data_IF_416747939007
#
_entry.id   IF_416747939007
#
_cell.length_a   1.000
_cell.length_b   1.000
_cell.length_c   1.000
_cell.angle_alpha   90.00
_cell.angle_beta   90.00
_cell.angle_gamma   90.00
#
_symmetry.space_group_name_H-M   'P 1'
#
loop_
_entity.id
_entity.type
_entity.pdbx_description
1 polymer ?
#
# COMPACT_ATOMS: atom_id res chain seq x y z
N UNK A 1 37.20 -0.75 -67.56
CA UNK A 1 36.02 0.19 -67.23
C UNK A 1 34.95 -0.41 -66.43
N UNK A 2 35.01 0.42 -65.11
CA UNK A 2 34.66 -0.66 -63.90
C UNK A 2 33.49 0.53 -63.21
N UNK A 3 32.44 0.87 -63.25
CA UNK A 3 31.69 1.82 -62.50
C UNK A 3 30.18 1.06 -62.12
N UNK A 4 30.85 0.78 -60.31
CA UNK A 4 29.62 1.85 -59.16
C UNK A 4 28.01 0.70 -59.40
N UNK A 5 27.83 0.11 -58.58
CA UNK A 5 26.09 -0.10 -58.82
C UNK A 5 26.08 0.37 -57.20
N UNK A 6 24.84 1.19 -56.93
CA UNK A 6 23.92 2.01 -55.46
C UNK A 6 23.64 0.90 -54.92
N UNK A 7 24.05 0.47 -53.93
CA UNK A 7 23.40 -0.81 -52.77
C UNK A 7 22.51 0.58 -52.09
N UNK A 8 21.35 1.22 -52.70
CA UNK A 8 20.32 1.56 -51.62
C UNK A 8 19.21 0.41 -51.27
N UNK A 9 19.38 -0.05 -50.24
CA UNK A 9 17.86 -0.63 -49.29
C UNK A 9 18.12 -1.08 -47.85
N UNK A 10 17.02 -1.10 -47.23
CA UNK A 10 16.98 -1.37 -45.72
C UNK A 10 17.27 -0.34 -44.32
N UNK A 11 16.30 0.87 -44.69
CA UNK A 11 16.16 1.15 -43.37
C UNK A 11 14.73 1.43 -43.41
N UNK A 12 14.06 0.09 -42.84
CA UNK A 12 12.58 0.14 -42.68
C UNK A 12 12.37 -0.06 -40.94
N UNK A 13 12.23 0.72 -40.49
CA UNK A 13 11.02 1.25 -39.21
C UNK A 13 11.07 0.23 -38.29
N UNK A 14 12.05 -0.10 -36.94
CA UNK A 14 11.40 -0.92 -35.69
C UNK A 14 11.10 0.15 -34.73
N UNK A 15 10.33 1.19 -34.82
CA UNK A 15 10.45 2.32 -34.04
C UNK A 15 8.88 2.10 -33.33
N UNK A 16 8.26 0.92 -33.24
CA UNK A 16 6.54 1.10 -33.09
C UNK A 16 6.05 0.42 -31.80
N UNK A 17 6.84 -0.34 -31.03
CA UNK A 17 6.24 -1.01 -29.76
C UNK A 17 6.50 -0.94 -28.24
N UNK A 18 6.99 -0.15 -27.89
CA UNK A 18 7.78 0.06 -26.92
C UNK A 18 6.87 1.09 -25.95
N UNK A 19 5.85 1.65 -26.21
CA UNK A 19 4.96 2.76 -25.61
C UNK A 19 3.77 2.01 -25.12
N UNK A 20 3.66 0.51 -24.84
CA UNK A 20 2.23 0.29 -24.11
C UNK A 20 2.39 -0.01 -22.78
N UNK A 21 3.45 -0.14 -21.92
CA UNK A 21 3.41 -0.53 -21.11
C UNK A 21 3.01 0.69 -19.96
N UNK A 22 4.05 2.27 -20.69
CA UNK A 22 4.17 3.19 -19.50
C UNK A 22 2.76 3.58 -19.09
N UNK A 23 1.71 3.64 -20.10
CA UNK A 23 0.27 3.82 -20.01
C UNK A 23 -0.57 3.11 -18.82
N UNK A 24 0.00 1.98 -18.98
CA UNK A 24 -0.65 1.38 -17.70
C UNK A 24 -0.47 1.83 -16.23
N UNK A 25 0.98 1.89 -15.80
CA UNK A 25 1.52 2.42 -14.99
C UNK A 25 0.87 4.26 -14.30
N UNK A 26 0.90 4.49 -15.33
CA UNK A 26 0.36 6.18 -15.12
C UNK A 26 -1.23 6.48 -14.69
N UNK A 27 -1.62 5.38 -15.63
CA UNK A 27 -3.24 5.12 -15.22
C UNK A 27 -3.56 4.56 -13.89
N UNK A 28 -2.83 3.31 -13.76
CA UNK A 28 -2.49 3.14 -12.26
C UNK A 28 -3.40 3.65 -11.01
N UNK A 29 -2.05 4.55 -10.82
CA UNK A 29 -1.30 5.71 -10.17
C UNK A 29 -2.43 7.09 -9.73
N UNK A 30 -2.80 6.73 -11.06
CA UNK A 30 -3.96 8.05 -11.09
C UNK A 30 -5.19 7.79 -10.32
N UNK A 31 -5.39 6.41 -10.77
CA UNK A 31 -6.45 5.52 -9.83
C UNK A 31 -5.79 5.74 -8.16
N UNK A 32 -4.95 4.86 -7.63
CA UNK A 32 -4.68 4.95 -6.36
C UNK A 32 -4.71 6.51 -6.07
N UNK A 33 -4.03 7.99 -6.53
CA UNK A 33 -4.70 9.10 -6.41
C UNK A 33 -6.27 9.92 -6.10
N UNK A 34 -6.79 8.89 -6.93
CA UNK A 34 -7.86 9.44 -7.22
C UNK A 34 -9.07 9.35 -5.76
N UNK A 35 -8.70 7.81 -5.73
CA UNK A 35 -8.99 6.85 -4.11
C UNK A 35 -8.27 7.56 -2.64
N UNK A 36 -7.25 7.73 -2.90
CA UNK A 36 -6.64 8.73 -1.30
C UNK A 36 -7.51 9.99 -1.78
N UNK A 37 -7.74 11.16 -2.83
CA UNK A 37 -8.37 11.76 -2.41
C UNK A 37 -9.86 12.07 -2.02
N UNK A 38 -10.90 10.63 -2.58
CA UNK A 38 -12.06 10.38 -2.16
C UNK A 38 -12.28 10.28 -0.58
N UNK A 39 -10.72 9.35 -0.36
CA UNK A 39 -10.45 8.82 1.29
C UNK A 39 -10.84 9.86 2.07
N UNK A 40 -9.98 11.09 1.70
CA UNK A 40 -9.51 12.08 2.38
C UNK A 40 -10.72 13.08 2.73
N UNK A 41 -11.58 13.18 1.66
CA UNK A 41 -12.89 13.96 1.96
C UNK A 41 -13.33 13.15 2.72
N UNK A 42 -13.66 11.74 2.53
CA UNK A 42 -14.78 11.31 3.11
C UNK A 42 -14.32 11.03 4.26
N UNK A 43 -13.07 10.90 4.68
CA UNK A 43 -12.67 11.40 6.22
C UNK A 43 -13.18 12.19 7.35
N UNK A 44 -13.27 13.41 6.49
CA UNK A 44 -14.16 14.90 7.60
C UNK A 44 -13.15 15.31 8.14
N UNK A 45 -13.06 15.62 9.38
CA UNK A 45 -12.61 15.78 10.55
C UNK A 45 -11.55 14.81 11.05
N UNK A 46 -11.52 13.82 10.77
CA UNK A 46 -10.51 12.83 11.37
C UNK A 46 -9.25 12.83 11.44
N UNK A 47 -8.67 12.75 13.13
CA UNK A 47 -7.47 13.18 13.27
C UNK A 47 -6.31 12.41 12.73
N UNK A 48 -6.72 11.16 12.03
CA UNK A 48 -5.81 10.34 11.21
C UNK A 48 -5.67 11.40 9.69
N UNK A 49 -6.74 12.41 9.16
CA UNK A 49 -6.50 13.27 8.09
C UNK A 49 -5.09 13.29 7.60
N UNK A 50 -4.50 14.05 7.84
CA UNK A 50 -3.49 14.49 7.68
C UNK A 50 -2.41 13.52 7.16
N UNK A 51 -2.29 12.41 8.30
CA UNK A 51 -1.10 11.62 8.35
C UNK A 51 -1.52 10.81 7.44
N UNK A 52 -2.83 9.79 6.28
CA UNK A 52 -3.03 9.62 5.46
C UNK A 52 -2.76 10.35 4.29
N UNK A 53 -2.80 11.81 4.13
CA UNK A 53 -3.22 12.46 2.89
C UNK A 53 -1.68 12.43 2.64
N UNK A 54 -0.56 13.22 4.13
CA UNK A 54 0.62 13.67 3.61
C UNK A 54 1.62 12.18 3.24
N UNK A 55 1.19 11.26 3.97
CA UNK A 55 2.10 10.02 3.47
C UNK A 55 1.33 9.33 2.35
N UNK A 56 0.67 9.07 1.87
CA UNK A 56 -0.22 8.69 0.62
C UNK A 56 0.55 9.63 -0.37
N UNK A 57 0.46 10.51 -0.75
CA UNK A 57 1.14 11.75 -2.00
C UNK A 57 2.25 11.27 -1.49
N UNK A 58 3.13 11.21 -0.43
CA UNK A 58 4.28 10.86 -0.99
C UNK A 58 5.10 9.43 -0.95
N UNK A 59 4.40 8.68 -0.40
CA UNK A 59 4.06 7.36 -1.34
C UNK A 59 3.93 7.11 -2.70
N UNK A 60 2.94 7.45 -3.13
CA UNK A 60 2.80 7.77 -4.79
C UNK A 60 3.82 8.86 -6.04
N UNK A 61 4.60 9.83 -4.94
CA UNK A 61 5.32 10.24 -5.71
C UNK A 61 6.71 9.90 -6.11
N UNK A 62 6.94 8.67 -4.69
CA UNK A 62 7.85 7.53 -4.88
C UNK A 62 7.93 7.16 -5.75
N UNK A 63 6.38 6.10 -5.67
CA UNK A 63 6.12 5.07 -6.43
C UNK A 63 6.25 5.67 -8.42
N UNK A 64 6.24 6.71 -8.59
CA UNK A 64 6.16 7.28 -9.48
C UNK A 64 7.41 7.90 -10.12
N UNK A 65 8.08 7.56 -9.27
CA UNK A 65 10.05 8.24 -9.42
C UNK A 65 11.03 6.99 -9.54
N UNK A 66 10.03 5.80 -9.31
CA UNK A 66 11.22 4.84 -9.41
C UNK A 66 11.60 4.32 -10.93
N UNK A 67 10.50 4.72 -11.75
CA UNK A 67 10.63 4.45 -13.32
C UNK A 67 9.73 3.29 -13.08
N UNK A 68 9.51 2.86 -14.04
CA UNK A 68 8.20 1.69 -14.66
C UNK A 68 7.80 0.31 -14.20
N UNK A 69 9.17 -0.51 -14.52
CA UNK A 69 9.75 -1.69 -13.99
C UNK A 69 10.39 -1.93 -12.92
N UNK A 70 10.90 -0.93 -11.92
CA UNK A 70 11.02 -0.48 -10.88
C UNK A 70 10.50 -1.64 -9.52
N UNK A 71 10.85 -2.64 -9.66
CA UNK A 71 10.52 -3.78 -8.06
C UNK A 71 9.96 -2.59 -6.93
N UNK A 72 10.95 -1.60 -6.67
CA UNK A 72 11.40 -0.79 -5.44
C UNK A 72 9.48 0.07 -6.27
N UNK A 73 9.44 0.48 -6.94
CA UNK A 73 8.55 2.10 -7.17
C UNK A 73 6.82 0.23 -6.77
N UNK A 74 6.90 -0.37 -7.71
CA UNK A 74 5.69 -1.78 -6.98
C UNK A 74 5.87 -1.75 -5.46
N UNK A 75 6.43 -1.60 -4.73
CA UNK A 75 6.33 -1.88 -3.27
C UNK A 75 5.96 -0.63 -2.53
N UNK A 76 6.17 0.77 -3.72
CA UNK A 76 5.71 2.34 -2.60
C UNK A 76 4.06 2.25 -3.29
N UNK A 77 3.52 1.76 -4.61
CA UNK A 77 2.07 1.21 -4.91
C UNK A 77 1.67 0.66 -3.69
N UNK A 78 2.06 -0.41 -3.56
CA UNK A 78 1.34 -1.15 -2.74
C UNK A 78 1.38 -1.04 -0.98
N UNK A 79 2.48 0.20 -0.71
CA UNK A 79 2.17 0.54 0.24
C UNK A 79 1.45 1.38 0.28
N UNK A 80 1.11 2.51 -0.52
CA UNK A 80 0.19 3.31 -0.58
C UNK A 80 -1.33 2.93 -0.62
N UNK A 81 -1.97 1.88 -1.67
CA UNK A 81 -2.71 0.94 -1.03
C UNK A 81 -3.34 0.48 0.31
N UNK A 82 -2.41 -0.11 0.61
CA UNK A 82 -2.73 -0.37 2.02
C UNK A 82 -2.56 0.66 3.13
N UNK A 83 -2.13 1.61 2.68
CA UNK A 83 -2.38 2.88 3.93
C UNK A 83 -3.96 3.35 3.25
N UNK A 84 -3.76 3.41 2.03
CA UNK A 84 -5.61 3.83 1.62
C UNK A 84 -6.77 2.79 2.66
N UNK A 85 -6.55 1.19 2.40
CA UNK A 85 -7.27 0.31 2.89
C UNK A 85 -7.13 0.37 4.55
N UNK A 86 -6.14 0.67 5.49
CA UNK A 86 -6.12 1.52 6.79
C UNK A 86 -7.19 2.07 6.81
N UNK A 87 -7.36 3.23 5.90
CA UNK A 87 -8.18 4.69 6.68
C UNK A 87 -9.15 4.18 5.91
N UNK A 88 -9.64 3.48 5.05
CA UNK A 88 -11.07 2.81 4.67
C UNK A 88 -11.56 2.63 5.54
N UNK A 89 -10.82 1.55 6.50
CA UNK A 89 -11.44 0.51 7.77
C UNK A 89 -11.65 1.95 9.05
N UNK A 90 -10.78 2.60 8.75
CA UNK A 90 -11.29 3.60 10.24
C UNK A 90 -12.25 4.58 9.31
N UNK A 91 -12.42 4.91 8.14
CA UNK A 91 -13.57 5.65 7.91
C UNK A 91 -14.62 4.43 8.15
N UNK A 92 -15.00 3.58 7.68
CA UNK A 92 -16.28 2.16 7.86
C UNK A 92 -16.61 2.15 9.36
N UNK A 93 -15.57 2.52 10.12
CA UNK A 93 -15.88 2.51 12.03
C UNK A 93 -16.95 3.64 11.83
N UNK A 94 -16.51 4.74 11.69
CA UNK A 94 -17.54 6.03 11.58
C UNK A 94 -18.53 5.75 11.57
N UNK A 95 -18.89 4.83 9.99
CA UNK A 95 -20.34 4.96 9.76
C UNK A 95 -20.83 4.00 10.35
N UNK A 96 -20.53 3.61 10.83
CA UNK A 96 -21.08 2.48 11.78
C UNK A 96 -21.85 0.92 10.77
N UNK A 97 -20.94 1.23 9.27
CA UNK A 97 -21.68 0.09 9.01
C UNK A 97 -21.55 -1.35 9.09
N UNK A 98 -22.62 -1.67 10.14
CA UNK A 98 -23.01 -3.15 10.12
C UNK A 98 -22.74 -4.35 9.20
N UNK A 99 -22.49 -5.44 9.19
CA UNK A 99 -22.69 -6.48 8.25
C UNK A 99 -23.43 -7.37 8.60
N UNK A 100 -24.34 -7.95 8.21
CA UNK A 100 -25.38 -9.43 8.51
C UNK A 100 -24.35 -10.42 8.82
N UNK A 101 -23.16 -10.38 9.51
CA UNK A 101 -22.96 -11.37 10.41
C UNK A 101 -23.81 -12.00 11.33
N UNK A 102 -23.98 -13.48 11.18
CA UNK A 102 -24.31 -14.23 12.72
C UNK A 102 -23.14 -13.61 13.77
N UNK A 103 -23.47 -12.99 15.12
CA UNK A 103 -22.58 -12.61 16.20
C UNK A 103 -21.74 -13.95 16.18
N UNK A 104 -22.12 -14.82 16.77
CA UNK A 104 -21.16 -16.05 17.05
C UNK A 104 -20.04 -16.19 16.19
N UNK A 105 -20.41 -16.14 15.18
CA UNK A 105 -19.25 -16.48 13.68
C UNK A 105 -18.42 -15.34 14.07
N UNK A 106 -19.19 -13.93 13.54
CA UNK A 106 -18.47 -12.74 13.78
C UNK A 106 -17.69 -12.55 14.79
N UNK A 107 -18.13 -13.11 16.12
CA UNK A 107 -16.82 -13.21 17.04
C UNK A 107 -15.73 -13.99 17.00
N UNK A 108 -16.23 -15.15 16.36
CA UNK A 108 -14.92 -16.05 16.65
C UNK A 108 -13.76 -15.88 15.05
N UNK A 109 -14.36 -14.88 14.38
CA UNK A 109 -13.68 -14.58 13.30
C UNK A 109 -12.57 -13.61 13.78
N UNK A 110 -13.40 -12.64 14.54
CA UNK A 110 -12.64 -11.62 15.10
C UNK A 110 -11.52 -11.98 16.13
N UNK A 111 -11.72 -12.56 16.53
CA UNK A 111 -10.72 -13.22 17.75
C UNK A 111 -9.92 -13.95 16.75
N UNK A 112 -9.73 -14.64 16.03
CA UNK A 112 -8.37 -15.00 15.17
C UNK A 112 -8.24 -13.61 14.07
N UNK A 113 -8.23 -12.68 13.77
CA UNK A 113 -7.62 -11.69 13.42
C UNK A 113 -7.20 -10.76 14.35
N UNK A 114 -7.82 -10.68 15.42
CA UNK A 114 -6.74 -9.59 16.64
C UNK A 114 -5.74 -10.92 17.05
N UNK A 115 -5.60 -12.10 17.07
CA UNK A 115 -4.79 -13.30 17.10
C UNK A 115 -3.53 -12.89 16.24
N UNK A 116 -4.03 -12.41 14.66
CA UNK A 116 -3.08 -12.53 13.92
C UNK A 116 -2.65 -11.39 13.40
N UNK A 117 -3.12 -9.96 14.29
CA UNK A 117 -3.04 -8.73 14.48
C UNK A 117 -2.07 -8.41 15.96
N UNK A 118 -2.34 -8.89 16.33
CA UNK A 118 -0.91 -8.97 17.85
C UNK A 118 0.53 -9.17 17.06
N UNK A 119 0.58 -10.94 16.42
CA UNK A 119 1.34 -11.04 16.13
C UNK A 119 2.45 -10.25 14.68
N UNK A 120 1.23 -9.44 13.61
CA UNK A 120 1.94 -8.30 12.88
C UNK A 120 2.48 -7.09 14.02
N UNK A 121 1.73 -6.76 14.56
CA UNK A 121 2.29 -5.64 15.16
C UNK A 121 3.39 -5.50 16.20
N UNK A 122 3.47 -6.86 16.76
CA UNK A 122 4.96 -7.25 17.20
C UNK A 122 6.54 -7.49 16.41
N UNK A 123 5.98 -7.49 15.00
CA UNK A 123 6.70 -7.35 13.44
C UNK A 123 7.36 -5.65 13.20
N UNK A 124 6.19 -5.07 13.40
CA UNK A 124 6.43 -3.13 13.50
C UNK A 124 7.61 -2.71 13.70
N UNK A 125 8.31 -2.89 14.68
CA UNK A 125 9.75 -2.21 15.26
C UNK A 125 10.60 -3.11 14.33
N UNK A 126 10.45 -3.97 13.67
CA UNK A 126 11.34 -4.84 12.88
C UNK A 126 11.12 -4.26 11.42
N UNK A 127 9.61 -4.21 10.48
CA UNK A 127 10.11 -3.19 9.60
C UNK A 127 10.47 -1.71 9.34
N UNK A 128 9.90 -1.46 10.50
CA UNK A 128 10.16 0.48 10.44
C UNK A 128 12.18 0.39 10.83
N UNK A 129 12.51 -0.71 11.64
CA UNK A 129 13.58 -0.28 11.39
C UNK A 129 14.51 -0.56 9.84
N UNK A 130 13.91 -1.10 9.58
CA UNK A 130 14.55 -2.15 7.59
C UNK A 130 13.84 -1.16 6.96
N UNK A 131 13.08 0.12 6.68
CA UNK A 131 12.05 0.79 6.14
C UNK A 131 13.22 2.36 5.31
N UNK A 132 13.94 2.70 6.09
CA UNK A 132 14.42 3.94 6.12
C UNK A 132 13.51 4.78 6.03
N UNK A 133 12.43 5.14 6.11
CA UNK A 133 11.64 5.62 6.25
C UNK A 133 10.90 6.52 7.05
N UNK A 134 11.74 7.95 6.91
CA UNK A 134 11.21 8.58 8.16
C UNK A 134 10.20 8.97 8.81
N UNK A 135 9.06 8.40 8.45
CA UNK A 135 7.55 8.29 9.39
C UNK A 135 7.28 7.34 9.81
N UNK A 136 8.40 6.13 9.62
CA UNK A 136 8.08 5.22 10.06
C UNK A 136 7.58 4.46 11.68
N UNK A 137 8.03 5.43 12.74
CA UNK A 137 7.80 5.16 14.25
C UNK A 137 6.25 6.02 14.59
N UNK A 138 5.90 6.87 13.17
CA UNK A 138 4.45 7.10 13.26
C UNK A 138 3.56 6.17 13.22
N UNK A 139 3.51 5.50 12.14
CA UNK A 139 3.27 4.03 11.89
C UNK A 139 2.97 2.84 12.75
N UNK A 140 4.15 2.63 13.29
CA UNK A 140 4.21 1.57 14.55
C UNK A 140 3.56 2.38 15.77
N UNK A 141 3.26 3.61 15.82
CA UNK A 141 2.57 4.43 17.10
C UNK A 141 1.12 4.18 17.48
N UNK A 142 0.45 4.20 15.94
CA UNK A 142 -0.81 4.44 15.19
C UNK A 142 -1.39 2.89 15.28
N UNK A 143 -0.47 1.87 14.77
CA UNK A 143 -0.53 0.24 14.26
C UNK A 143 -0.86 0.13 16.41
N UNK A 144 -0.72 0.17 16.86
CA UNK A 144 0.01 -0.15 18.44
C UNK A 144 -1.44 0.25 18.83
N UNK A 145 -1.89 1.62 18.65
CA UNK A 145 -3.00 2.10 19.03
C UNK A 145 -4.13 1.63 18.52
N UNK A 146 -4.36 1.75 17.40
CA UNK A 146 -5.45 0.80 16.76
C UNK A 146 -5.66 -1.12 17.26
N UNK A 147 -4.49 -1.45 17.70
CA UNK A 147 -4.73 -2.95 18.13
C UNK A 147 -5.34 -3.06 19.35
N UNK A 148 -4.92 -2.14 19.66
CA UNK A 148 -5.00 -1.51 21.45
C UNK A 148 -6.59 -1.62 21.82
N UNK A 149 -6.99 -0.43 20.53
CA UNK A 149 -8.33 -0.12 20.79
C UNK A 149 -9.37 -1.46 20.17
N UNK A 150 -8.85 -2.10 19.22
CA UNK A 150 -9.43 -2.98 18.75
C UNK A 150 -9.86 -4.25 19.72
N UNK A 151 -8.58 -4.58 20.52
CA UNK A 151 -8.86 -5.08 21.63
C UNK A 151 -9.66 -4.93 23.11
N UNK A 152 -10.08 -3.35 23.17
CA UNK A 152 -10.66 -3.30 24.09
C UNK A 152 -12.34 -3.22 23.53
N UNK A 153 -12.48 -2.89 22.16
CA UNK A 153 -13.67 -3.47 21.80
C UNK A 153 -14.20 -4.52 21.55
N UNK A 154 -13.26 -5.55 21.30
CA UNK A 154 -13.54 -6.87 21.72
C UNK A 154 -14.24 -7.46 22.73
N UNK A 155 -13.50 -7.17 23.87
CA UNK A 155 -13.67 -6.99 25.39
C UNK A 155 -15.26 -6.36 25.77
N UNK A 156 -15.20 -5.06 25.19
CA UNK A 156 -16.96 -4.96 24.89
C UNK A 156 -17.76 -5.51 24.48
N UNK A 157 -17.58 -6.86 23.86
CA UNK A 157 -18.23 -7.34 22.52
C UNK A 157 -18.81 -6.37 21.12
N UNK A 158 -18.18 -5.32 21.07
CA UNK A 158 -18.15 -4.77 20.10
C UNK A 158 -17.19 -5.03 18.74
N UNK A 159 -17.90 -6.02 18.67
CA UNK A 159 -16.82 -7.14 17.06
C UNK A 159 -16.90 -6.68 15.81
N UNK A 160 -17.34 -5.71 15.84
CA UNK A 160 -17.37 -5.18 14.07
C UNK A 160 -16.56 -3.90 14.18
N UNK A 161 -16.33 -2.98 15.26
CA UNK A 161 -15.62 -2.55 15.39
C UNK A 161 -13.65 -2.75 15.61
N UNK A 162 -14.21 -3.82 16.40
CA UNK A 162 -12.95 -4.60 16.99
C UNK A 162 -12.15 -5.02 14.98
N UNK A 163 -13.03 -5.78 14.58
CA UNK A 163 -12.76 -6.45 13.37
C UNK A 163 -12.05 -5.20 12.84
N UNK A 164 -12.78 -3.97 12.29
CA UNK A 164 -12.11 -2.84 11.67
C UNK A 164 -11.01 -2.42 12.10
N UNK A 165 -10.85 -1.97 13.36
CA UNK A 165 -9.36 -1.79 14.37
C UNK A 165 -8.53 -2.71 14.22
N UNK A 166 -8.56 -4.08 14.28
CA UNK A 166 -7.36 -4.87 14.08
C UNK A 166 -7.10 -5.13 12.64
N UNK A 167 -8.01 -5.06 11.30
CA UNK A 167 -7.82 -4.62 10.10
C UNK A 167 -7.21 -3.64 9.65
N UNK A 168 -7.74 -2.15 9.92
CA UNK A 168 -6.55 -1.35 10.08
C UNK A 168 -5.36 -0.97 10.38
N UNK A 169 -4.93 -1.80 11.70
CA UNK A 169 -3.56 -1.94 12.65
C UNK A 169 -3.06 -3.54 11.47
N UNK A 170 -3.77 -3.70 11.20
CA UNK A 170 -2.51 -5.00 9.97
C UNK A 170 -2.07 -4.14 9.15
N UNK A 171 -3.20 -3.48 8.36
CA UNK A 171 -2.85 -2.72 6.98
C UNK A 171 -1.73 -1.81 7.03
N UNK A 172 -1.77 -0.87 8.40
CA UNK A 172 -0.60 -0.17 8.61
C UNK A 172 1.11 -1.23 9.05
N UNK A 173 1.10 -2.08 8.88
CA UNK A 173 2.09 -3.03 9.30
C UNK A 173 2.68 -3.51 7.75
N UNK A 174 1.40 -4.07 7.30
CA UNK A 174 1.86 -4.34 5.70
C UNK A 174 2.53 -2.61 5.10
N UNK A 175 2.00 -1.54 5.19
CA UNK A 175 2.71 -0.10 5.05
C UNK A 175 4.22 -0.47 4.64
N UNK A 176 4.77 -0.48 6.40
CA UNK A 176 5.87 -0.84 7.19
C UNK A 176 6.94 -2.20 6.59
N UNK A 177 6.17 -3.13 6.15
CA UNK A 177 6.89 -4.28 5.58
C UNK A 177 7.21 -3.94 4.18
N UNK A 178 6.47 -3.43 3.36
CA UNK A 178 6.38 -2.62 2.01
C UNK A 178 7.14 -1.96 1.92
N UNK A 179 7.75 -1.26 2.67
CA UNK A 179 8.54 -0.07 3.13
C UNK A 179 9.86 -0.52 2.97
N UNK A 180 10.38 -1.43 3.93
CA UNK A 180 11.15 -2.43 4.12
C UNK A 180 11.56 -2.79 2.80
N UNK A 181 10.82 -3.47 2.21
CA UNK A 181 11.33 -4.33 0.98
C UNK A 181 11.79 -3.61 -0.14
N UNK A 182 11.12 -2.28 -0.12
CA UNK A 182 11.46 -1.14 -1.39
C UNK A 182 13.17 -0.52 -1.06
N UNK A 183 13.25 -0.90 0.38
CA UNK A 183 14.21 0.06 1.25
C UNK A 183 15.80 -1.18 0.69
N UNK A 184 15.36 -2.58 0.54
CA UNK A 184 16.00 -3.76 0.61
C UNK A 184 16.91 -3.21 -1.53
N UNK A 185 17.98 -3.67 -1.39
CA UNK A 185 18.75 -3.49 -2.65
C UNK A 185 18.71 -4.97 -3.08
N UNK A 186 17.84 -5.42 -3.61
CA UNK A 186 17.54 -7.03 -4.32
C UNK A 186 18.70 -6.44 -5.19
N UNK A 187 20.16 -7.07 -5.86
CA UNK A 187 20.51 -7.44 -7.46
C UNK A 187 19.44 -7.63 -8.20
N UNK A 188 19.57 -7.13 -9.53
CA UNK A 188 18.57 -7.63 -10.39
C UNK A 188 19.06 -8.86 -10.33
N UNK A 189 18.68 -9.99 -11.00
CA UNK A 189 18.77 -11.48 -11.28
C UNK A 189 19.84 -11.47 -12.47
N UNK A 190 20.93 -12.56 -12.58
CA UNK A 190 21.64 -12.54 -13.65
C UNK A 190 20.84 -12.58 -14.79
N UNK A 191 20.83 -11.87 -16.01
CA UNK A 191 20.57 -12.10 -17.28
C UNK A 191 21.26 -12.93 -18.05
N UNK A 192 20.43 -14.08 -18.08
CA UNK A 192 21.33 -15.26 -18.75
C UNK A 192 20.78 -14.59 -20.36
N UNK A 193 22.55 -14.63 -21.12
CA UNK A 193 22.67 -14.57 -22.22
C UNK A 193 22.87 -15.47 -22.90
#
# INVERSE_FOLDING_TARGET
MTRFIASLLTGCLALGCFSSIGFAKDKWLEGLRRDLKRLVERLGTSPEKPFILTEGESLLARAKSEGEDSSRGRRFEEAAEDLINAGDQMRRLRQGSEGDDDPKELRARTARRLERSYFRVQQADYFAKWSDWKSSPAYVKMARQLYQRARSAYDRQSYTEAKRLAEASSELVNVLENLAQAAQVIPDPPRLR
#
